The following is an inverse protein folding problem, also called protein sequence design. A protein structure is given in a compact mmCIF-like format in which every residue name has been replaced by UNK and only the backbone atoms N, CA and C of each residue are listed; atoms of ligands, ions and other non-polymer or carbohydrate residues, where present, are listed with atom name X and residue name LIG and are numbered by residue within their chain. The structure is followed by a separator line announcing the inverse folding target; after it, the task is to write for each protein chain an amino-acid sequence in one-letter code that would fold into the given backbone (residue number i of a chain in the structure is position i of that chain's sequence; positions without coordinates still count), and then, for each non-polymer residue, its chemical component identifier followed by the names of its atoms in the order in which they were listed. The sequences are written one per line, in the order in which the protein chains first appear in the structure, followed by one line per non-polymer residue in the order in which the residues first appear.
data_IF_620659704281
#
_entry.id   IF_620659704281
#
_cell.length_a   1.000
_cell.length_b   1.000
_cell.length_c   1.000
_cell.angle_alpha   90.00
_cell.angle_beta   90.00
_cell.angle_gamma   90.00
#
_symmetry.space_group_name_H-M   'P 1'
#
loop_
_entity.id
_entity.type
_entity.pdbx_description
1 polymer ?
#
# COMPACT_ATOMS: atom_id res chain seq x y z
N UNK A 1 -90.28 8.85 42.64
CA UNK A 1 -88.77 9.31 43.32
C UNK A 1 -87.51 9.00 43.67
N UNK A 2 -86.67 9.06 42.79
CA UNK A 2 -85.29 9.01 42.79
C UNK A 2 -84.86 8.22 41.66
N UNK A 3 -84.05 8.68 40.54
CA UNK A 3 -83.22 8.65 39.20
C UNK A 3 -82.06 7.62 40.02
N UNK A 4 -81.98 6.59 39.16
CA UNK A 4 -80.85 5.89 39.11
C UNK A 4 -79.54 6.01 37.15
N UNK A 5 -78.58 6.55 37.90
CA UNK A 5 -77.61 6.69 37.05
C UNK A 5 -76.66 5.08 36.41
N UNK A 6 -77.18 4.79 35.54
CA UNK A 6 -76.38 3.73 35.07
C UNK A 6 -75.29 4.84 34.28
N UNK A 7 -73.69 4.52 34.50
CA UNK A 7 -72.26 4.64 34.35
C UNK A 7 -71.95 3.71 33.44
N UNK A 8 -72.05 3.82 32.25
CA UNK A 8 -71.29 2.31 31.21
C UNK A 8 -69.59 2.73 31.10
N UNK A 9 -68.61 2.00 31.88
CA UNK A 9 -67.34 1.87 31.38
C UNK A 9 -67.34 1.67 30.22
N UNK A 10 -66.18 2.20 29.37
CA UNK A 10 -66.08 2.01 28.16
C UNK A 10 -64.01 1.35 28.72
N UNK A 11 -63.97 0.53 28.44
CA UNK A 11 -62.67 -0.79 28.19
C UNK A 11 -61.90 -0.17 27.04
N UNK A 12 -60.57 0.77 27.20
CA UNK A 12 -59.85 0.69 26.16
C UNK A 12 -59.05 0.01 26.15
N UNK A 13 -58.66 -1.31 25.39
CA UNK A 13 -57.60 -1.29 25.26
C UNK A 13 -56.46 -1.13 24.06
N UNK A 14 -55.13 -0.81 24.79
CA UNK A 14 -54.44 -0.63 24.12
C UNK A 14 -53.08 -1.51 23.66
N UNK A 15 -53.10 -1.89 22.59
CA UNK A 15 -52.21 -2.40 21.94
C UNK A 15 -50.94 -2.10 21.76
N UNK A 16 -50.56 -2.50 22.84
CA UNK A 16 -48.96 -2.39 22.06
C UNK A 16 -48.45 -3.75 21.55
N UNK A 17 -48.04 -2.74 20.24
CA UNK A 17 -47.36 -3.01 19.22
C UNK A 17 -45.82 -3.03 19.62
N UNK A 18 -45.06 -4.37 19.55
CA UNK A 18 -43.92 -4.45 19.83
C UNK A 18 -43.67 -4.63 18.31
N UNK A 19 -42.08 -3.70 17.84
CA UNK A 19 -41.67 -3.57 16.50
C UNK A 19 -40.64 -4.33 16.84
N UNK A 20 -40.53 -5.83 16.90
CA UNK A 20 -39.16 -6.65 17.26
C UNK A 20 -38.43 -5.98 15.83
N UNK A 21 -37.21 -5.32 16.28
CA UNK A 21 -36.64 -5.34 15.36
C UNK A 21 -35.53 -6.50 15.04
N UNK A 22 -35.99 -7.61 14.23
CA UNK A 22 -35.18 -8.71 13.61
C UNK A 22 -34.27 -7.56 13.78
N UNK A 23 -33.03 -7.80 14.44
CA UNK A 23 -31.46 -7.61 14.09
C UNK A 23 -30.59 -8.80 13.19
N UNK A 24 -30.81 -9.00 11.80
CA UNK A 24 -30.48 -9.72 11.02
C UNK A 24 -28.96 -10.07 11.74
N UNK A 25 -29.04 -11.42 12.10
CA UNK A 25 -27.83 -12.03 12.26
C UNK A 25 -27.81 -12.24 11.08
N UNK A 26 -26.10 -11.73 10.60
CA UNK A 26 -25.63 -12.80 9.82
C UNK A 26 -25.62 -13.64 9.72
N UNK A 27 -25.83 -15.13 8.80
CA UNK A 27 -25.60 -16.22 9.20
C UNK A 27 -23.90 -16.61 8.69
N UNK A 28 -23.37 -17.17 10.04
CA UNK A 28 -21.75 -17.62 9.83
C UNK A 28 -21.38 -18.22 8.04
N UNK A 29 -20.35 -17.87 7.77
CA UNK A 29 -20.43 -18.69 6.30
C UNK A 29 -19.84 -19.85 6.39
N UNK A 30 -20.62 -21.28 5.47
CA UNK A 30 -20.65 -21.96 5.35
C UNK A 30 -20.17 -22.96 4.09
N UNK A 31 -19.81 -24.24 4.24
CA UNK A 31 -19.15 -24.91 3.16
C UNK A 31 -17.78 -24.98 2.96
N UNK A 32 -17.15 -25.56 2.31
CA UNK A 32 -15.69 -25.41 1.85
C UNK A 32 -15.38 -24.42 1.39
N UNK A 33 -13.82 -23.91 2.46
CA UNK A 33 -13.40 -22.86 2.22
C UNK A 33 -12.87 -22.07 0.93
N UNK A 34 -13.29 -20.89 0.28
CA UNK A 34 -12.34 -20.00 -0.55
C UNK A 34 -10.90 -20.05 -0.48
N UNK A 35 -10.29 -20.49 -0.91
CA UNK A 35 -8.61 -20.54 -0.89
C UNK A 35 -8.56 -19.69 -1.55
N UNK A 36 -7.53 -18.80 -0.57
CA UNK A 36 -6.70 -17.19 -1.67
C UNK A 36 -5.00 -17.56 -1.50
N UNK A 37 -4.38 -17.78 -2.64
CA UNK A 37 -3.12 -18.49 -2.27
C UNK A 37 -2.32 -17.30 -2.64
N UNK A 38 -1.07 -16.76 -1.91
CA UNK A 38 0.19 -15.85 -2.19
C UNK A 38 1.20 -16.35 -1.33
N UNK A 39 2.10 -15.69 -1.49
CA UNK A 39 3.81 -15.47 -0.97
C UNK A 39 3.63 -14.13 0.05
N UNK A 40 4.45 -14.11 0.74
CA UNK A 40 5.24 -12.38 1.30
C UNK A 40 6.45 -13.33 1.67
N UNK A 41 7.45 -12.28 1.76
CA UNK A 41 8.86 -12.32 2.21
C UNK A 41 8.47 -11.99 3.68
N UNK A 42 8.07 -13.29 4.12
CA UNK A 42 8.19 -13.45 5.52
C UNK A 42 9.47 -13.46 6.67
N UNK A 43 10.66 -13.69 5.85
CA UNK A 43 11.98 -13.96 6.02
C UNK A 43 12.70 -13.39 5.15
N UNK A 44 14.06 -12.95 5.20
CA UNK A 44 14.64 -12.01 4.82
C UNK A 44 14.82 -10.64 4.69
N UNK A 45 15.63 -9.94 3.56
CA UNK A 45 15.46 -8.72 3.82
C UNK A 45 14.24 -7.58 3.39
N UNK A 46 13.10 -8.12 2.88
CA UNK A 46 11.81 -7.90 2.94
C UNK A 46 10.92 -7.88 4.00
N UNK A 47 11.49 -8.99 4.99
CA UNK A 47 10.45 -9.36 6.11
C UNK A 47 10.38 -8.27 7.00
N UNK A 48 10.64 -7.09 7.52
CA UNK A 48 10.08 -6.13 7.92
C UNK A 48 8.92 -5.40 7.35
N UNK A 49 8.78 -4.70 6.01
CA UNK A 49 7.49 -4.57 4.92
C UNK A 49 6.52 -5.65 5.15
N UNK A 50 6.70 -7.00 4.46
CA UNK A 50 5.80 -8.15 4.55
C UNK A 50 5.27 -8.47 5.71
N UNK A 51 5.41 -7.98 6.80
CA UNK A 51 4.48 -8.45 8.26
C UNK A 51 3.72 -7.04 7.99
N UNK A 52 3.65 -5.60 7.28
CA UNK A 52 2.88 -5.03 7.38
C UNK A 52 1.86 -5.72 6.36
N UNK A 53 2.30 -6.22 5.54
CA UNK A 53 1.03 -6.87 4.13
C UNK A 53 0.83 -7.97 4.68
N UNK A 54 1.38 -8.34 5.78
CA UNK A 54 0.73 -9.80 6.62
C UNK A 54 -0.82 -9.40 7.27
N UNK A 55 -0.29 -8.53 8.68
CA UNK A 55 -0.93 -8.03 9.61
C UNK A 55 -2.51 -7.54 8.42
N UNK A 56 -2.42 -6.66 7.27
CA UNK A 56 -3.45 -5.78 6.35
C UNK A 56 -4.48 -7.10 5.88
N UNK A 57 -3.80 -7.86 5.36
CA UNK A 57 -4.39 -9.28 4.93
C UNK A 57 -5.01 -9.84 6.20
N UNK A 58 -4.77 -10.14 7.10
CA UNK A 58 -5.03 -10.74 8.39
C UNK A 58 -6.26 -10.34 8.80
N UNK A 59 -6.44 -8.76 8.74
CA UNK A 59 -7.35 -8.23 9.14
C UNK A 59 -8.41 -8.36 8.21
N UNK A 60 -8.46 -7.84 6.68
CA UNK A 60 -9.30 -7.92 5.79
C UNK A 60 -10.22 -9.68 5.98
N UNK A 61 -9.15 -11.09 6.19
CA UNK A 61 -9.67 -12.13 6.15
C UNK A 61 -10.64 -12.49 7.28
N UNK A 62 -9.95 -11.71 8.69
CA UNK A 62 -11.40 -11.85 9.53
C UNK A 62 -12.14 -10.97 9.19
N UNK A 63 -12.45 -9.91 8.82
CA UNK A 63 -13.42 -8.84 9.06
C UNK A 63 -14.84 -9.69 7.72
N UNK A 64 -13.82 -10.23 6.62
CA UNK A 64 -14.43 -10.94 5.93
C UNK A 64 -15.23 -11.87 6.18
N UNK A 65 -14.80 -13.07 7.18
CA UNK A 65 -15.77 -14.41 7.66
C UNK A 65 -16.50 -13.86 8.72
N UNK A 66 -16.48 -12.73 9.33
CA UNK A 66 -17.60 -12.17 10.37
C UNK A 66 -18.35 -11.47 9.89
N UNK A 67 -18.47 -11.17 8.17
CA UNK A 67 -19.53 -10.81 7.42
C UNK A 67 -20.51 -11.82 6.85
N UNK A 68 -20.39 -12.95 6.78
CA UNK A 68 -20.56 -14.11 5.65
C UNK A 68 -19.99 -14.53 5.03
N UNK A 69 -17.99 -13.97 4.90
CA UNK A 69 -17.07 -14.87 3.99
C UNK A 69 -17.27 -14.31 2.65
N UNK A 70 -16.87 -15.19 1.54
CA UNK A 70 -17.09 -14.59 0.25
C UNK A 70 -18.21 -15.56 -0.79
N UNK A 71 -19.18 -15.15 -1.16
CA UNK A 71 -20.15 -16.01 -1.73
C UNK A 71 -20.87 -17.07 -0.42
N UNK A 72 -20.90 -16.50 0.61
CA UNK A 72 -21.47 -17.26 1.56
C UNK A 72 -20.50 -18.40 2.50
N UNK A 73 -19.19 -18.52 1.75
CA UNK A 73 -18.29 -19.56 2.26
C UNK A 73 -16.90 -18.69 2.66
N UNK A 74 -16.50 -19.53 3.59
CA UNK A 74 -15.30 -18.56 4.76
C UNK A 74 -14.18 -18.86 3.28
N UNK A 75 -13.26 -17.95 3.83
CA UNK A 75 -11.66 -17.52 3.38
C UNK A 75 -10.78 -17.88 3.86
N UNK A 76 -10.14 -18.54 3.05
CA UNK A 76 -8.74 -19.17 3.81
C UNK A 76 -7.85 -18.36 3.11
N UNK A 77 -7.00 -17.63 4.22
CA UNK A 77 -5.55 -17.53 3.08
C UNK A 77 -4.48 -18.90 3.23
N UNK A 78 -4.11 -18.81 2.37
CA UNK A 78 -2.35 -19.75 1.84
C UNK A 78 -1.00 -19.40 1.25
N UNK A 79 -0.86 -18.48 2.54
CA UNK A 79 0.28 -18.11 2.80
C UNK A 79 1.33 -18.53 3.02
N UNK A 80 2.35 -18.42 2.18
CA UNK A 80 3.86 -18.94 1.71
C UNK A 80 4.79 -17.93 1.94
N UNK A 81 5.69 -18.56 2.60
CA UNK A 81 7.74 -17.77 2.98
C UNK A 81 8.18 -17.79 1.75
N UNK A 82 7.95 -16.74 1.02
CA UNK A 82 9.36 -16.58 -0.54
C UNK A 82 10.32 -16.01 0.13
N UNK A 83 10.82 -15.95 1.15
CA UNK A 83 12.12 -15.66 1.91
C UNK A 83 13.15 -14.63 1.37
N UNK A 84 12.32 -13.33 0.52
CA UNK A 84 12.78 -12.24 -0.40
C UNK A 84 13.33 -12.60 -1.70
N UNK A 85 13.04 -13.79 -1.97
CA UNK A 85 13.62 -14.69 -3.45
C UNK A 85 12.28 -14.84 -4.41
N UNK A 86 12.88 -13.98 -5.85
CA UNK A 86 12.08 -14.05 -6.86
C UNK A 86 11.75 -15.98 -7.56
N UNK A 87 13.01 -16.16 -7.27
CA UNK A 87 12.75 -16.99 -7.79
C UNK A 87 11.96 -18.68 -7.02
N UNK A 88 11.87 -18.75 -5.41
CA UNK A 88 11.24 -19.42 -4.82
C UNK A 88 9.51 -18.83 -4.94
N UNK A 89 9.69 -18.21 -5.34
CA UNK A 89 8.32 -17.46 -5.60
C UNK A 89 7.47 -17.78 -6.44
N UNK A 90 8.35 -17.98 -7.78
CA UNK A 90 7.66 -18.97 -9.32
C UNK A 90 7.14 -20.49 -8.60
N UNK A 91 8.20 -20.99 -7.90
CA UNK A 91 8.27 -22.14 -7.39
C UNK A 91 6.91 -22.64 -6.67
N UNK A 92 6.47 -21.53 -5.75
CA UNK A 92 5.58 -21.46 -4.73
C UNK A 92 4.41 -21.22 -5.15
N UNK A 93 4.26 -20.39 -6.26
CA UNK A 93 3.25 -20.28 -7.13
C UNK A 93 2.59 -21.18 -7.61
N UNK A 94 3.68 -22.46 -8.37
CA UNK A 94 2.89 -23.10 -9.13
C UNK A 94 2.67 -24.30 -8.32
N UNK A 95 3.45 -24.66 -6.84
CA UNK A 95 2.67 -25.39 -5.75
C UNK A 95 1.30 -24.80 -5.55
N UNK A 96 1.09 -23.61 -5.63
CA UNK A 96 -0.16 -22.75 -4.31
C UNK A 96 -1.16 -23.70 -5.71
N UNK A 97 -0.84 -23.28 -7.07
CA UNK A 97 -1.87 -23.65 -8.09
C UNK A 97 -1.82 -25.40 -8.41
N UNK A 98 -1.04 -26.14 -8.13
CA UNK A 98 -1.08 -27.23 -8.63
C UNK A 98 -0.89 -28.94 -7.33
N UNK A 99 -0.57 -28.08 -6.57
CA UNK A 99 -0.24 -28.92 -5.95
C UNK A 99 -1.62 -28.64 -4.36
N UNK A 100 -1.44 -27.06 -4.30
CA UNK A 100 -2.55 -26.67 -3.03
C UNK A 100 -3.86 -26.30 -3.94
N UNK A 101 -4.16 -26.31 -4.97
CA UNK A 101 -5.44 -26.09 -5.64
C UNK A 101 -6.21 -25.21 -5.31
N UNK A 102 -5.28 -23.47 -4.77
CA UNK A 102 -5.88 -22.59 -4.54
C UNK A 102 -7.15 -21.98 -5.85
N UNK A 103 -7.96 -21.24 -5.09
CA UNK A 103 -9.04 -21.21 -5.94
C UNK A 103 -8.83 -19.78 -6.59
N UNK A 104 -8.21 -18.90 -6.32
CA UNK A 104 -7.62 -17.02 -6.11
C UNK A 104 -6.23 -17.02 -5.77
N UNK A 105 -5.98 -15.96 -6.97
CA UNK A 105 -4.40 -15.94 -6.40
C UNK A 105 -4.24 -14.56 -6.38
N UNK A 106 -3.77 -13.94 -4.70
CA UNK A 106 -3.27 -12.58 -4.14
C UNK A 106 -1.77 -12.33 -4.64
N UNK A 107 -1.41 -11.32 -5.00
CA UNK A 107 -0.07 -10.97 -5.65
C UNK A 107 1.24 -11.16 -4.47
N UNK A 108 2.22 -11.64 -4.59
CA UNK A 108 3.48 -11.36 -2.99
C UNK A 108 3.43 -10.00 -2.74
N UNK A 109 4.90 -9.96 -2.13
CA UNK A 109 5.40 -8.13 -2.00
C UNK A 109 6.71 -8.46 -3.18
N UNK A 110 6.69 -6.37 -3.20
CA UNK A 110 7.74 -6.43 -4.32
C UNK A 110 7.73 -6.91 -5.34
N UNK A 111 8.71 -6.32 -6.83
CA UNK A 111 8.32 -5.99 -8.18
C UNK A 111 9.27 -6.97 -8.60
N UNK A 112 10.23 -7.79 -8.17
CA UNK A 112 10.60 -9.23 -8.68
C UNK A 112 9.81 -10.24 -8.31
N UNK A 113 9.23 -10.65 -7.11
CA UNK A 113 8.42 -11.32 -6.83
C UNK A 113 6.98 -11.37 -7.58
N UNK A 114 6.48 -10.21 -7.80
CA UNK A 114 5.24 -10.26 -8.31
C UNK A 114 5.53 -10.36 -9.93
N UNK A 115 6.53 -9.80 -10.89
CA UNK A 115 6.84 -10.81 -11.98
C UNK A 115 7.37 -12.20 -12.12
N UNK A 116 7.44 -12.72 -11.35
CA UNK A 116 7.49 -14.40 -11.41
C UNK A 116 6.23 -14.55 -10.74
N UNK A 117 5.30 -14.42 -10.03
CA UNK A 117 3.75 -14.66 -9.48
C UNK A 117 3.47 -14.60 -11.08
N UNK A 118 3.29 -13.37 -11.84
CA UNK A 118 2.43 -12.80 -13.24
C UNK A 118 3.23 -14.18 -13.89
N UNK A 119 4.30 -14.12 -14.42
CA UNK A 119 4.52 -15.13 -14.87
C UNK A 119 3.76 -16.53 -15.03
N UNK A 120 3.65 -17.11 -13.54
CA UNK A 120 2.80 -18.32 -13.55
C UNK A 120 1.67 -18.13 -13.83
N UNK A 121 0.77 -17.23 -12.94
CA UNK A 121 -0.28 -16.86 -13.06
C UNK A 121 -0.68 -16.90 -14.34
N UNK A 122 0.19 -16.10 -15.69
CA UNK A 122 -0.62 -16.21 -17.21
C UNK A 122 -0.15 -17.66 -17.75
N UNK A 123 0.80 -18.39 -17.15
CA UNK A 123 0.54 -20.00 -17.45
C UNK A 123 -0.64 -20.62 -17.40
N UNK A 124 -1.04 -20.46 -16.43
CA UNK A 124 -2.35 -20.72 -15.80
C UNK A 124 -3.35 -20.30 -15.75
N UNK A 125 -3.45 -19.14 -16.50
CA UNK A 125 -4.44 -18.71 -16.94
C UNK A 125 -5.10 -18.27 -15.60
N UNK A 126 -4.43 -17.29 -14.61
CA UNK A 126 -4.86 -17.35 -13.24
C UNK A 126 -5.05 -15.49 -13.26
N UNK A 127 -5.96 -14.84 -12.63
CA UNK A 127 -6.13 -13.47 -12.38
C UNK A 127 -5.23 -13.26 -11.03
N UNK A 128 -4.54 -12.42 -11.15
CA UNK A 128 -3.80 -12.13 -10.26
C UNK A 128 -4.03 -10.32 -9.68
N UNK A 129 -4.47 -10.44 -8.68
CA UNK A 129 -4.41 -9.33 -7.86
C UNK A 129 -3.06 -9.02 -7.20
N UNK A 130 -2.61 -7.58 -7.12
CA UNK A 130 -0.92 -7.48 -6.40
C UNK A 130 -1.28 -6.14 -6.31
N UNK A 131 -0.03 -5.63 -4.67
CA UNK A 131 -0.19 -4.44 -4.12
C UNK A 131 0.82 -3.36 -4.34
N UNK A 132 2.09 -3.72 -4.80
CA UNK A 132 3.29 -2.96 -4.73
C UNK A 132 4.35 -3.73 -6.27
N UNK A 133 3.51 -3.32 -7.47
CA UNK A 133 4.59 -3.69 -8.40
C UNK A 133 5.02 -2.14 -9.49
N UNK A 134 6.74 -1.98 -9.30
CA UNK A 134 6.72 -0.16 -9.29
C UNK A 134 7.20 0.10 -10.53
N UNK A 135 7.21 -1.02 -11.66
CA UNK A 135 7.29 -0.76 -13.35
C UNK A 135 6.38 -1.65 -14.11
N UNK A 136 5.36 -0.31 -14.18
CA UNK A 136 4.24 -0.86 -15.19
C UNK A 136 4.28 -1.55 -16.77
N UNK A 137 5.33 -0.69 -16.77
CA UNK A 137 5.61 -1.14 -18.73
C UNK A 137 6.15 -2.86 -18.71
N UNK A 138 6.25 -2.74 -17.55
CA UNK A 138 6.61 -4.59 -17.46
C UNK A 138 5.73 -5.80 -17.21
N UNK A 139 4.33 -4.82 -16.40
CA UNK A 139 3.14 -6.13 -16.69
C UNK A 139 2.26 -6.30 -17.56
N UNK A 140 2.79 -7.10 -18.36
CA UNK A 140 2.18 -7.25 -19.73
C UNK A 140 0.63 -8.23 -19.21
N UNK A 141 1.09 -8.76 -18.65
CA UNK A 141 -0.25 -9.96 -18.66
C UNK A 141 -1.63 -9.58 -18.52
N UNK A 142 -2.79 -9.30 -19.50
CA UNK A 142 -3.76 -8.90 -19.05
C UNK A 142 -5.04 -8.91 -17.81
N UNK A 143 -4.50 -10.20 -17.47
CA UNK A 143 -5.17 -10.29 -15.91
C UNK A 143 -4.33 -10.22 -14.92
N UNK A 144 -3.56 -9.15 -14.73
CA UNK A 144 -3.17 -8.44 -13.39
C UNK A 144 -3.48 -7.17 -13.43
N UNK A 145 -3.79 -7.20 -11.82
CA UNK A 145 -4.67 -5.71 -11.56
C UNK A 145 -3.83 -5.31 -9.74
N UNK A 146 -3.15 -4.21 -10.20
CA UNK A 146 -2.53 -3.50 -9.13
C UNK A 146 -3.57 -2.26 -8.36
N UNK A 147 -2.72 -2.34 -7.38
CA UNK A 147 -3.55 -1.94 -5.96
C UNK A 147 -2.94 -0.60 -5.83
N UNK A 148 -1.47 -0.44 -6.08
CA UNK A 148 -0.35 0.37 -6.30
C UNK A 148 -0.50 1.76 -7.64
N UNK A 149 -1.94 2.34 -7.21
CA UNK A 149 -2.03 3.33 -8.34
C UNK A 149 -1.19 4.47 -9.03
N UNK A 150 0.14 4.02 -9.32
CA UNK A 150 1.22 4.99 -9.80
C UNK A 150 1.23 5.07 -11.04
N UNK A 151 -0.27 5.04 -12.05
CA UNK A 151 -0.15 5.54 -12.79
C UNK A 151 0.83 4.50 -14.08
N UNK A 152 0.72 5.32 -15.38
CA UNK A 152 1.29 3.77 -16.19
C UNK A 152 2.78 4.48 -16.27
N UNK A 153 3.37 6.10 -15.95
CA UNK A 153 4.51 6.38 -16.39
C UNK A 153 5.26 6.70 -14.81
N UNK A 154 5.33 5.93 -13.88
CA UNK A 154 5.39 6.66 -12.60
C UNK A 154 6.87 7.19 -12.73
N UNK A 155 7.85 6.50 -12.81
CA UNK A 155 9.45 7.28 -13.94
C UNK A 155 9.03 8.38 -13.72
N UNK A 156 8.46 9.13 -14.37
CA UNK A 156 8.59 10.71 -14.97
C UNK A 156 7.10 11.20 -14.40
N UNK A 157 6.12 10.88 -14.13
CA UNK A 157 5.10 11.62 -13.57
C UNK A 157 5.39 11.91 -11.94
N UNK A 158 5.69 11.05 -10.79
CA UNK A 158 5.89 11.04 -9.44
C UNK A 158 7.24 12.04 -9.26
N UNK A 159 8.26 12.24 -10.14
CA UNK A 159 9.58 12.64 -9.96
C UNK A 159 9.26 13.68 -10.30
N UNK A 160 8.07 14.35 -11.08
CA UNK A 160 7.42 15.71 -11.84
C UNK A 160 6.70 16.75 -10.72
N UNK A 161 5.86 15.53 -10.15
CA UNK A 161 5.33 16.24 -8.64
C UNK A 161 5.73 16.41 -7.48
N UNK A 162 7.12 15.59 -7.14
CA UNK A 162 8.18 15.75 -6.27
C UNK A 162 8.98 17.32 -6.48
N UNK A 163 9.18 17.54 -7.57
CA UNK A 163 9.79 18.96 -7.67
C UNK A 163 8.76 19.85 -8.13
N UNK A 164 7.89 19.40 -8.21
CA UNK A 164 6.69 20.67 -7.89
C UNK A 164 6.38 21.15 -6.43
N UNK A 165 6.44 20.12 -5.80
CA UNK A 165 6.26 20.21 -4.40
C UNK A 165 7.28 20.82 -3.94
N UNK A 166 8.50 21.17 -4.08
CA UNK A 166 10.34 21.57 -3.75
C UNK A 166 10.12 22.84 -4.29
N UNK A 167 9.28 22.66 -5.44
CA UNK A 167 9.63 24.09 -5.98
C UNK A 167 8.33 25.57 -5.50
N UNK A 168 7.09 24.87 -5.05
CA UNK A 168 6.36 25.59 -4.20
C UNK A 168 6.50 25.20 -2.95
N UNK A 169 7.40 25.09 -2.12
CA UNK A 169 7.87 25.30 -0.93
C UNK A 169 8.72 26.84 -0.69
N UNK A 170 9.05 27.41 -2.04
CA UNK A 170 10.13 28.82 -1.82
C UNK A 170 11.59 28.40 -2.17
N UNK A 171 12.31 27.49 -1.89
CA UNK A 171 13.50 27.13 -1.38
C UNK A 171 13.60 25.50 -2.40
N UNK A 172 13.55 26.16 -4.09
CA UNK A 172 13.92 24.45 -4.77
C UNK A 172 15.32 24.67 -4.75
N UNK A 173 15.64 23.16 -5.03
CA UNK A 173 17.51 22.99 -4.93
C UNK A 173 17.72 23.28 -6.16
N UNK A 174 19.16 23.50 -6.29
CA UNK A 174 19.88 23.90 -7.44
C UNK A 174 20.81 22.63 -7.97
N UNK A 175 21.40 21.63 -6.35
CA UNK A 175 21.73 20.79 -6.85
C UNK A 175 21.31 19.33 -6.43
N UNK A 176 21.23 18.02 -7.05
CA UNK A 176 20.81 16.72 -6.78
C UNK A 176 22.20 15.66 -6.60
N UNK A 177 22.17 14.71 -5.33
CA UNK A 177 23.40 13.85 -5.15
C UNK A 177 21.92 12.86 -5.08
N UNK A 178 22.34 11.83 -6.43
CA UNK A 178 21.21 10.64 -5.90
C UNK A 178 22.61 8.91 -5.92
N UNK A 179 21.40 8.39 -5.01
CA UNK A 179 21.94 6.76 -4.40
C UNK A 179 21.01 6.20 -4.61
N UNK A 180 21.27 5.25 -5.50
CA UNK A 180 20.49 3.90 -6.22
C UNK A 180 20.83 2.61 -5.96
N UNK A 181 19.83 1.79 -5.09
CA UNK A 181 20.16 0.50 -5.43
C UNK A 181 19.75 -0.27 -6.67
N UNK A 182 20.40 -0.89 -6.94
CA UNK A 182 20.26 -1.46 -8.43
C UNK A 182 18.49 -2.47 -8.28
N UNK A 183 18.06 -2.72 -7.03
CA UNK A 183 16.79 -3.21 -7.10
C UNK A 183 15.48 -2.63 -8.51
N UNK A 184 15.17 -3.18 -9.13
CA UNK A 184 14.70 -3.04 -10.34
C UNK A 184 13.65 -2.18 -9.94
N UNK A 185 12.55 -1.45 -9.28
CA UNK A 185 11.89 -0.58 -8.99
C UNK A 185 12.14 0.65 -8.73
N UNK A 186 13.10 0.74 -7.79
CA UNK A 186 13.57 1.82 -7.53
C UNK A 186 14.91 2.54 -8.12
N UNK A 187 15.60 1.49 -9.09
CA UNK A 187 16.34 1.74 -10.04
C UNK A 187 16.07 2.44 -10.89
N UNK A 188 14.94 1.87 -11.76
CA UNK A 188 14.02 2.64 -12.99
C UNK A 188 13.04 3.78 -12.08
N UNK A 189 12.79 4.22 -11.17
CA UNK A 189 12.48 5.40 -10.38
C UNK A 189 13.91 6.11 -10.38
N UNK A 190 14.85 5.78 -9.77
CA UNK A 190 15.55 7.09 -9.96
C UNK A 190 16.30 7.31 -11.41
N UNK A 191 16.42 6.13 -12.82
CA UNK A 191 16.99 6.62 -14.25
C UNK A 191 15.50 8.20 -14.52
N UNK A 192 14.56 7.69 -14.06
CA UNK A 192 13.60 8.86 -14.69
C UNK A 192 13.15 10.32 -14.17
N UNK A 193 13.78 10.04 -12.68
CA UNK A 193 14.08 11.25 -11.46
C UNK A 193 15.37 11.31 -12.24
N UNK A 194 16.54 10.99 -12.50
CA UNK A 194 17.45 11.58 -13.11
C UNK A 194 17.29 12.47 -14.23
N UNK A 195 16.20 11.94 -15.40
CA UNK A 195 16.07 12.57 -16.37
C UNK A 195 15.07 13.77 -15.79
N UNK A 196 14.62 13.55 -15.59
CA UNK A 196 13.13 14.71 -14.96
C UNK A 196 14.02 16.33 -14.26
N UNK A 197 14.99 15.84 -13.58
CA UNK A 197 15.75 16.60 -12.50
C UNK A 197 16.75 17.55 -13.38
N UNK A 198 17.66 16.71 -14.73
CA UNK A 198 17.84 17.30 -15.62
C UNK A 198 17.16 18.37 -16.56
N UNK A 199 16.50 17.94 -17.00
CA UNK A 199 15.22 18.61 -17.51
C UNK A 199 14.74 19.80 -17.10
N UNK A 200 14.84 19.82 -15.62
CA UNK A 200 14.32 21.12 -14.54
C UNK A 200 15.66 21.89 -14.54
N UNK A 201 16.81 21.19 -14.88
CA UNK A 201 18.04 22.11 -14.81
C UNK A 201 18.55 22.03 -13.34
N UNK A 202 18.38 20.99 -13.00
CA UNK A 202 18.96 20.35 -11.36
C UNK A 202 20.61 20.28 -11.91
N UNK A 203 21.14 20.61 -11.47
CA UNK A 203 22.66 20.32 -11.60
C UNK A 203 22.86 18.94 -10.63
N UNK A 204 23.24 17.54 -11.43
CA UNK A 204 23.81 16.31 -10.27
C UNK A 204 25.23 16.76 -10.49
N UNK A 205 25.18 16.79 -9.00
CA UNK A 205 26.66 16.63 -8.31
C UNK A 205 27.16 15.25 -7.45
N UNK A 206 26.62 13.92 -7.62
CA UNK A 206 27.00 13.02 -7.77
C UNK A 206 25.96 11.95 -8.55
N UNK A 207 25.91 10.61 -8.82
CA UNK A 207 25.36 9.68 -8.79
C UNK A 207 25.93 8.58 -9.11
N UNK A 208 25.36 7.46 -8.10
CA UNK A 208 25.68 6.43 -7.29
C UNK A 208 24.79 5.26 -7.15
N UNK A 209 25.35 3.85 -7.30
CA UNK A 209 24.52 2.69 -7.40
C UNK A 209 25.21 1.73 -6.46
N UNK A 210 24.73 0.75 -5.84
CA UNK A 210 24.74 -0.11 -5.30
C UNK A 210 23.81 -1.55 -5.10
N UNK A 211 24.62 -2.44 -4.93
CA UNK A 211 23.54 -3.96 -4.68
C UNK A 211 22.42 -3.88 -3.47
N UNK A 212 21.45 -4.31 -3.68
CA UNK A 212 20.54 -4.77 -2.92
C UNK A 212 20.68 -5.16 -1.84
N UNK A 213 20.61 -4.70 -0.68
CA UNK A 213 21.17 -5.53 0.37
C UNK A 213 22.61 -5.47 0.89
N UNK A 214 22.57 -4.18 0.38
CA UNK A 214 24.24 -3.92 0.83
C UNK A 214 24.16 -3.39 2.28
N UNK A 215 25.45 -4.10 3.12
CA UNK A 215 25.29 -3.94 4.76
C UNK A 215 26.27 -2.48 5.24
N UNK A 216 27.51 -2.21 4.10
CA UNK A 216 28.47 -1.05 4.34
C UNK A 216 27.57 0.39 3.56
N UNK A 217 26.78 1.30 4.20
CA UNK A 217 26.88 2.69 3.63
C UNK A 217 28.04 3.55 3.84
N UNK A 218 29.20 3.04 5.01
CA UNK A 218 30.56 3.68 4.67
C UNK A 218 30.76 5.11 4.05
N UNK A 219 31.35 4.06 2.67
CA UNK A 219 31.68 5.03 1.56
C UNK A 219 30.92 5.47 0.50
N UNK A 220 29.60 4.80 0.54
CA UNK A 220 28.63 5.99 0.29
C UNK A 220 27.89 7.23 0.57
N UNK A 221 28.47 7.31 1.85
CA UNK A 221 28.08 7.89 3.16
C UNK A 221 28.93 9.34 2.85
N UNK A 222 30.19 8.95 3.02
CA UNK A 222 31.50 10.04 2.92
C UNK A 222 31.32 10.92 1.56
N UNK A 223 30.93 10.00 0.08
CA UNK A 223 30.54 10.52 -0.64
C UNK A 223 29.59 11.59 -0.86
N UNK A 224 28.58 11.44 -0.56
CA UNK A 224 27.57 11.79 -0.41
C UNK A 224 27.53 13.44 0.36
N UNK A 225 28.69 13.18 1.62
CA UNK A 225 28.24 14.27 2.52
C UNK A 225 29.63 15.02 1.53
N UNK A 226 30.69 14.45 1.14
CA UNK A 226 31.66 15.19 0.30
C UNK A 226 30.80 16.16 -1.44
N UNK A 227 29.80 15.49 -1.46
CA UNK A 227 28.89 16.13 -2.71
C UNK A 227 28.35 17.38 -2.03
N UNK A 228 27.24 17.69 -1.02
CA UNK A 228 27.04 18.34 -0.61
C UNK A 228 25.81 18.70 -1.29
N UNK A 229 25.43 18.00 -1.49
CA UNK A 229 24.13 18.56 -3.22
C UNK A 229 23.13 18.91 -1.86
N UNK A 230 22.00 20.07 -2.41
CA UNK A 230 21.04 20.81 -2.13
C UNK A 230 20.09 19.83 -1.56
N UNK A 231 19.72 18.54 -2.52
CA UNK A 231 18.88 18.02 -2.34
C UNK A 231 19.22 16.52 -2.64
N UNK A 232 19.09 15.35 -2.21
CA UNK A 232 20.03 13.91 -1.80
C UNK A 232 18.19 13.17 -2.06
N UNK A 233 18.61 12.68 -3.25
CA UNK A 233 17.51 11.14 -4.01
C UNK A 233 17.87 9.81 -3.69
N UNK A 234 17.46 9.02 -2.47
CA UNK A 234 17.91 7.57 -2.20
C UNK A 234 16.74 6.34 -2.96
N UNK A 235 17.39 6.29 -3.50
CA UNK A 235 16.69 5.06 -4.74
C UNK A 235 16.51 3.81 -3.76
N UNK A 236 15.93 3.65 -2.70
CA UNK A 236 16.17 2.18 -1.71
C UNK A 236 14.70 1.74 -1.53
N UNK A 237 14.53 0.36 -1.17
CA UNK A 237 13.57 -0.69 -0.41
C UNK A 237 13.93 -1.06 0.82
N UNK A 238 12.98 -0.74 1.69
CA UNK A 238 13.21 -1.71 3.06
C UNK A 238 13.93 -0.58 3.95
N UNK A 239 15.13 -1.41 4.67
CA UNK A 239 15.62 -0.87 5.24
C UNK A 239 16.90 -0.06 4.95
N UNK A 240 17.27 -0.37 3.58
CA UNK A 240 18.74 0.75 2.85
C UNK A 240 18.82 1.82 3.29
N UNK A 241 17.69 2.74 2.96
CA UNK A 241 17.52 3.71 3.05
C UNK A 241 17.53 4.27 4.59
N UNK A 242 17.44 3.80 5.11
CA UNK A 242 17.88 3.82 7.21
C UNK A 242 19.11 3.44 6.94
N UNK A 243 19.99 2.79 6.60
CA UNK A 243 21.30 2.67 7.16
C UNK A 243 22.02 3.67 6.27
N UNK A 244 21.80 3.67 4.91
CA UNK A 244 22.63 4.98 4.51
C UNK A 244 22.54 6.28 5.68
N UNK A 245 21.22 6.41 6.00
CA UNK A 245 21.01 7.79 7.02
C UNK A 245 21.81 7.40 8.15
N UNK A 246 21.71 6.28 8.80
CA UNK A 246 22.85 6.32 9.63
C UNK A 246 23.74 6.21 9.52
N UNK A 247 24.98 5.71 8.22
CA UNK A 247 25.93 6.06 8.14
C UNK A 247 25.94 7.64 7.85
N UNK A 248 25.42 8.19 7.45
CA UNK A 248 25.58 9.68 7.39
C UNK A 248 25.98 10.56 8.36
N UNK A 249 24.74 10.41 9.24
CA UNK A 249 25.12 10.39 10.91
C UNK A 249 25.83 10.05 11.67
N UNK A 250 26.82 9.36 11.58
CA UNK A 250 28.30 8.53 11.85
C UNK A 250 29.51 9.75 11.24
N UNK A 251 29.11 10.04 10.69
CA UNK A 251 30.07 11.21 10.07
C UNK A 251 29.28 12.49 10.10
N UNK A 252 28.76 12.88 11.44
CA UNK A 252 27.91 14.26 11.55
C UNK A 252 27.32 14.40 10.24
N UNK A 253 26.48 14.47 9.07
CA UNK A 253 26.39 15.33 7.88
C UNK A 253 24.82 14.74 8.20
N UNK A 254 23.57 16.00 8.26
CA UNK A 254 22.57 15.71 7.61
C UNK A 254 21.90 16.65 6.11
N UNK A 255 21.64 15.52 5.39
CA UNK A 255 21.16 16.23 4.29
C UNK A 255 20.61 17.51 4.21
N UNK A 256 20.63 18.59 3.54
CA UNK A 256 19.69 19.88 3.75
C UNK A 256 18.49 19.57 3.37
N UNK A 257 18.22 18.79 2.52
CA UNK A 257 16.82 17.83 1.69
C UNK A 257 16.87 16.44 1.44
N UNK A 258 15.80 15.44 1.52
CA UNK A 258 16.56 14.11 1.29
C UNK A 258 15.09 13.89 0.94
N UNK A 259 15.21 12.66 -0.18
CA UNK A 259 13.81 12.17 -0.26
C UNK A 259 14.75 10.33 -0.34
N UNK A 260 13.34 9.71 0.21
CA UNK A 260 13.59 7.60 0.02
C UNK A 260 12.40 7.78 -0.40
N UNK A 261 12.80 6.65 -1.42
CA UNK A 261 11.77 5.74 -2.46
C UNK A 261 11.55 4.28 -1.89
N UNK A 262 10.26 4.31 -1.23
CA UNK A 262 9.61 3.27 -0.95
C UNK A 262 10.50 2.60 0.32
N UNK A 263 10.63 3.59 1.19
CA UNK A 263 11.25 2.84 3.20
C UNK A 263 10.19 1.73 3.46
N UNK A 264 10.97 1.07 4.24
CA UNK A 264 9.93 0.53 5.46
C UNK A 264 9.03 1.41 5.85
N UNK A 265 7.82 1.04 6.36
CA UNK A 265 7.17 1.37 7.24
C UNK A 265 8.42 1.99 8.31
N UNK A 266 7.89 3.15 9.29
CA UNK A 266 8.41 3.76 10.59
C UNK A 266 9.83 4.21 10.98
N UNK A 267 10.92 3.26 10.46
CA UNK A 267 12.28 3.41 10.66
C UNK A 267 12.61 4.88 10.19
N UNK A 268 12.39 5.08 9.32
CA UNK A 268 12.65 6.76 8.78
C UNK A 268 11.89 7.56 9.90
N UNK A 269 10.42 7.50 9.96
CA UNK A 269 9.63 8.18 10.75
C UNK A 269 9.90 8.29 12.32
N UNK A 270 10.49 7.29 12.96
CA UNK A 270 10.59 7.17 14.37
C UNK A 270 12.31 7.98 14.40
N UNK A 271 13.13 7.54 13.28
CA UNK A 271 14.34 7.89 13.31
C UNK A 271 14.32 9.59 13.59
N UNK A 272 15.56 10.02 14.89
CA UNK A 272 15.45 11.26 15.18
C UNK A 272 16.34 12.22 13.55
N UNK A 273 16.99 11.15 13.06
CA UNK A 273 17.57 12.25 11.85
C UNK A 273 16.75 12.00 10.41
N UNK A 274 15.31 11.11 10.77
CA UNK A 274 14.64 10.76 9.86
C UNK A 274 13.77 12.08 9.36
N UNK A 275 13.62 13.04 10.41
CA UNK A 275 12.59 13.96 10.75
C UNK A 275 13.14 15.17 9.23
N UNK A 276 11.92 15.21 8.64
CA UNK A 276 11.71 15.92 7.09
C UNK A 276 12.43 14.90 5.79
N UNK A 277 12.01 14.05 6.18
CA UNK A 277 12.50 13.42 5.59
C UNK A 277 11.66 13.03 4.28
N UNK A 278 11.39 13.07 2.85
CA UNK A 278 10.17 12.68 2.20
C UNK A 278 10.11 11.10 1.13
N UNK A 279 9.25 11.08 1.21
CA UNK A 279 8.80 9.71 0.25
C UNK A 279 7.77 9.99 -0.71
N UNK A 280 7.04 8.67 -1.63
CA UNK A 280 5.89 8.88 -1.89
C UNK A 280 4.84 8.17 -1.48
N UNK A 281 3.53 8.08 -1.09
CA UNK A 281 2.30 7.63 -0.61
C UNK A 281 1.42 7.91 -1.70
N UNK A 282 0.01 6.97 -1.93
CA UNK A 282 -1.38 6.86 -1.97
C UNK A 282 -2.18 6.89 -0.72
N UNK A 283 -1.53 6.59 0.38
CA UNK A 283 -2.41 6.58 1.35
C UNK A 283 -1.44 7.06 2.71
N UNK A 284 -1.85 7.82 3.54
CA UNK A 284 -1.59 7.80 5.37
C UNK A 284 -2.38 8.05 5.84
N UNK A 285 -2.31 8.05 7.44
CA UNK A 285 -3.65 7.93 8.55
C UNK A 285 -3.53 9.47 9.13
N UNK A 286 -4.28 9.81 8.35
CA UNK A 286 -5.25 11.39 8.01
C UNK A 286 -6.00 11.92 7.33
N UNK A 287 -7.03 12.49 7.99
CA UNK A 287 -7.86 13.46 6.28
C UNK A 287 -7.24 14.23 5.63
N UNK A 288 -7.50 13.58 4.12
CA UNK A 288 -9.08 12.82 3.71
C UNK A 288 -8.91 11.60 3.61
N UNK A 289 -7.86 10.62 4.24
CA UNK A 289 -8.05 9.46 3.40
C UNK A 289 -8.91 8.67 4.81
N UNK A 290 -8.51 8.55 5.80
CA UNK A 290 -9.41 7.96 6.96
C UNK A 290 -10.97 8.88 7.32
N UNK A 291 -11.65 9.49 6.30
CA UNK A 291 -13.04 10.14 6.56
C UNK A 291 -13.82 9.07 6.24
N UNK A 292 -13.70 8.36 5.44
CA UNK A 292 -14.48 7.16 4.92
C UNK A 292 -14.75 6.01 6.38
N UNK A 293 -15.67 5.27 6.75
CA UNK A 293 -15.84 4.94 7.94
C UNK A 293 -14.99 3.27 7.46
N UNK A 294 -14.76 2.62 6.65
CA UNK A 294 -14.19 1.67 6.51
C UNK A 294 -12.52 1.65 6.43
N UNK A 295 -12.45 2.98 5.94
CA UNK A 295 -10.70 2.77 6.30
C UNK A 295 -10.47 3.45 7.63
N UNK A 296 -11.16 4.14 8.77
CA UNK A 296 -11.17 4.57 10.04
C UNK A 296 -11.14 3.18 10.97
N UNK A 297 -11.88 2.58 10.55
CA UNK A 297 -11.98 0.99 11.06
C UNK A 297 -10.68 0.25 10.90
N UNK A 298 -9.99 0.06 9.55
CA UNK A 298 -9.18 0.01 9.09
C UNK A 298 -7.79 -0.34 9.94
N UNK A 299 -7.39 1.28 10.18
CA UNK A 299 -6.53 1.95 10.65
C UNK A 299 -6.71 1.57 11.85
N UNK A 300 -7.71 1.61 12.67
CA UNK A 300 -8.15 1.40 14.19
C UNK A 300 -7.40 0.10 14.62
N UNK A 301 -7.68 -1.41 13.84
CA UNK A 301 -7.51 -2.51 14.20
C UNK A 301 -5.84 -2.93 13.46
N UNK A 302 -5.51 -2.08 12.39
CA UNK A 302 -4.21 -2.12 11.92
C UNK A 302 -3.22 -1.39 13.22
N UNK A 303 -3.45 -0.85 13.75
CA UNK A 303 -2.71 -0.22 15.17
C UNK A 303 -2.71 -1.09 15.97
N UNK A 304 -3.77 -1.22 16.49
CA UNK A 304 -3.92 -2.59 17.57
C UNK A 304 -3.21 -4.21 17.45
N UNK A 305 -3.49 -4.31 15.87
CA UNK A 305 -2.44 -5.04 15.91
C UNK A 305 -0.65 -5.70 15.19
N UNK A 306 -0.40 -3.90 15.11
CA UNK A 306 0.80 -3.61 14.74
C UNK A 306 1.32 -4.10 16.51
N UNK A 307 0.74 -2.92 17.42
CA UNK A 307 1.44 -3.14 18.68
C UNK A 307 1.62 -4.41 19.08
N UNK A 308 0.33 -5.28 19.10
CA UNK A 308 0.34 -6.56 19.69
C UNK A 308 1.88 -7.81 18.52
N UNK A 309 2.15 -6.79 17.45
CA UNK A 309 3.17 -7.57 16.73
C UNK A 309 4.52 -6.91 17.24
N UNK A 310 4.75 -6.08 17.80
CA UNK A 310 5.55 -5.05 18.71
C UNK A 310 6.17 -4.32 18.09
N UNK A 311 5.80 -3.68 16.53
CA UNK A 311 6.32 -2.84 15.40
C UNK A 311 6.88 -1.52 15.79
N UNK A 312 7.80 -0.89 15.71
CA UNK A 312 8.19 0.11 16.22
C UNK A 312 7.45 1.79 15.40
N UNK A 313 6.86 0.89 13.91
CA UNK A 313 5.83 2.18 13.63
C UNK A 313 4.20 1.39 13.56
N UNK A 314 3.49 2.17 14.48
CA UNK A 314 1.92 1.41 14.35
C UNK A 314 0.98 2.08 13.44
N UNK A 315 1.31 2.86 12.97
CA UNK A 315 0.68 3.75 12.29
C UNK A 315 0.10 3.10 10.67
N UNK A 316 -0.64 2.78 9.93
CA UNK A 316 -1.37 2.43 8.89
C UNK A 316 -0.36 3.68 8.12
N UNK A 317 0.26 3.00 6.73
CA UNK A 317 1.24 3.58 5.81
C UNK A 317 0.27 3.08 4.41
N UNK A 318 1.08 3.61 3.16
CA UNK A 318 0.84 2.84 2.33
C UNK A 318 0.85 1.47 1.70
N UNK A 319 1.38 0.97 2.54
CA UNK A 319 1.81 -0.53 2.52
C UNK A 319 0.85 -1.26 3.07
N UNK A 320 0.61 -0.99 4.68
CA UNK A 320 -0.74 -1.56 5.09
C UNK A 320 -2.06 -1.02 4.26
N UNK A 321 -2.14 0.09 3.50
CA UNK A 321 -3.42 -0.08 3.05
C UNK A 321 -3.39 -0.23 1.11
N UNK A 322 -2.68 -1.03 0.93
CA UNK A 322 -2.47 -1.36 -0.93
C UNK A 322 -2.53 -3.06 -0.37
N UNK A 323 -2.06 -3.11 0.44
CA UNK A 323 -2.40 -4.53 0.85
C UNK A 323 -4.07 -5.06 1.09
N UNK A 324 -4.65 -4.17 2.07
CA UNK A 324 -6.11 -4.03 2.12
C UNK A 324 -6.91 -3.86 1.31
N UNK A 325 -6.81 -2.88 0.26
CA UNK A 325 -7.52 -2.70 -1.01
C UNK A 325 -7.37 -3.89 -2.29
N UNK A 326 -5.94 -4.60 -1.69
CA UNK A 326 -6.04 -5.77 -2.77
C UNK A 326 -7.18 -6.66 -2.61
N UNK A 327 -7.41 -7.43 -1.09
CA UNK A 327 -8.58 -7.87 -0.84
C UNK A 327 -9.71 -7.14 -0.90
N UNK A 328 -10.10 -6.21 -0.90
CA UNK A 328 -11.42 -5.00 -1.12
C UNK A 328 -11.59 -5.31 -3.01
N UNK A 329 -10.60 -4.93 -3.22
CA UNK A 329 -10.69 -5.19 -5.21
C UNK A 329 -10.98 -6.35 -5.08
N UNK A 330 -10.14 -7.75 -4.73
CA UNK A 330 -10.94 -9.53 -4.90
C UNK A 330 -12.07 -9.50 -4.38
N UNK A 331 -12.52 -8.84 -2.86
CA UNK A 331 -14.14 -9.27 -2.51
C UNK A 331 -15.18 -8.35 -3.20
N UNK A 332 -14.68 -7.33 -4.53
CA UNK A 332 -15.60 -6.92 -5.28
C UNK A 332 -15.90 -7.56 -6.08
N UNK A 333 -15.09 -7.63 -6.90
CA UNK A 333 -15.01 -8.44 -8.30
C UNK A 333 -15.51 -9.76 -8.23
N UNK A 334 -15.51 -10.53 -7.18
CA UNK A 334 -15.72 -12.11 -6.73
C UNK A 334 -17.71 -11.84 -6.87
N UNK A 335 -18.02 -10.64 -6.00
CA UNK A 335 -19.12 -10.25 -5.56
C UNK A 335 -19.90 -9.90 -6.89
N UNK A 336 -19.60 -9.53 -7.52
CA UNK A 336 -20.18 -8.76 -8.46
C UNK A 336 -20.35 -9.96 -9.95
N UNK A 337 -19.39 -11.17 -10.01
CA UNK A 337 -19.12 -11.95 -10.83
C UNK A 337 -20.10 -13.14 -10.16
N UNK A 338 -20.53 -13.17 -9.22
CA UNK A 338 -21.11 -14.38 -8.40
C UNK A 338 -20.24 -15.41 -8.78
N UNK A 339 -19.01 -15.81 -8.84
CA UNK A 339 -18.23 -16.94 -8.89
C UNK A 339 -16.52 -16.28 -8.99
N UNK A 340 -16.16 -17.72 -9.45
CA UNK A 340 -14.71 -18.01 -9.42
C UNK A 340 -14.02 -17.86 -10.60
N UNK A 341 -14.56 -18.00 -11.50
CA UNK A 341 -13.83 -17.63 -12.78
C UNK A 341 -12.92 -16.79 -13.10
N UNK A 342 -11.93 -17.08 -13.39
CA UNK A 342 -10.44 -16.01 -13.38
C UNK A 342 -11.11 -14.72 -14.58
N UNK A 343 -11.33 -15.23 -15.70
CA UNK A 343 -11.57 -14.55 -17.05
C UNK A 343 -12.87 -13.33 -16.84
N UNK A 344 -14.00 -14.22 -15.85
CA UNK A 344 -14.95 -13.09 -15.43
C UNK A 344 -14.32 -12.00 -14.95
N UNK A 345 -14.18 -12.33 -13.88
CA UNK A 345 -13.37 -11.41 -12.85
C UNK A 345 -12.18 -10.46 -13.35
N UNK A 346 -11.52 -11.38 -14.48
CA UNK A 346 -10.34 -10.12 -15.10
C UNK A 346 -11.45 -9.13 -15.83
N UNK A 347 -11.92 -9.46 -17.02
CA UNK A 347 -13.28 -8.28 -17.52
C UNK A 347 -14.54 -8.02 -16.50
N UNK A 348 -14.62 -7.87 -15.32
CA UNK A 348 -15.32 -6.98 -14.75
C UNK A 348 -14.19 -6.16 -14.21
N UNK A 349 -13.01 -6.37 -13.27
CA UNK A 349 -12.40 -5.98 -13.19
C UNK A 349 -11.72 -4.28 -14.22
N UNK A 350 -11.40 -4.80 -15.54
CA UNK A 350 -11.18 -3.86 -16.49
C UNK A 350 -12.50 -2.92 -16.85
N UNK A 351 -13.87 -3.47 -16.92
CA UNK A 351 -14.89 -2.64 -17.08
C UNK A 351 -15.64 -1.31 -15.89
N UNK A 352 -14.89 -1.72 -14.90
CA UNK A 352 -15.35 -1.13 -13.27
C UNK A 352 -14.08 -0.40 -12.97
N UNK A 353 -14.81 0.65 -12.36
CA UNK A 353 -14.36 1.81 -11.26
C UNK A 353 -14.49 0.79 -9.74
N UNK A 354 -13.74 0.60 -8.92
CA UNK A 354 -13.87 0.15 -7.66
C UNK A 354 -13.20 1.05 -6.41
N UNK A 355 -14.37 1.31 -5.51
CA UNK A 355 -13.82 2.32 -4.54
C UNK A 355 -13.18 1.29 -3.24
N UNK A 356 -12.50 1.94 -2.93
CA UNK A 356 -10.97 1.10 -1.52
C UNK A 356 -10.64 2.03 -0.88
N UNK A 357 -10.22 1.81 0.15
CA UNK A 357 -9.51 2.56 0.66
C UNK A 357 -7.97 3.39 0.51
N UNK A 358 -7.28 3.05 -0.50
CA UNK A 358 -6.47 3.70 -1.33
C UNK A 358 -7.02 5.19 -2.45
N UNK A 359 -8.34 4.82 -2.24
CA UNK A 359 -9.16 5.48 -3.60
C UNK A 359 -9.90 4.87 -4.78
N UNK A 360 -10.21 5.29 -5.70
CA UNK A 360 -11.13 4.54 -6.65
C UNK A 360 -10.49 4.15 -7.66
N UNK A 361 -10.16 2.93 -7.89
CA UNK A 361 -8.97 2.29 -9.08
C UNK A 361 -9.82 2.22 -9.97
N UNK A 362 -9.32 2.06 -11.11
CA UNK A 362 -9.72 2.06 -12.41
C UNK A 362 -8.55 1.17 -13.57
N UNK A 363 -8.95 -0.01 -13.93
CA UNK A 363 -7.74 -0.74 -14.86
C UNK A 363 -8.01 -0.29 -16.44
N UNK A 364 -8.39 0.93 -16.94
CA UNK A 364 -8.68 0.77 -18.59
C UNK A 364 -7.42 1.60 -19.41
N UNK A 365 -6.10 1.95 -18.66
CA UNK A 365 -5.02 2.42 -19.14
C UNK A 365 -3.70 1.46 -19.48
N UNK A 366 -2.47 1.78 -20.04
CA UNK A 366 -1.71 1.10 -20.26
C UNK A 366 -1.40 -0.27 -19.12
N UNK A 367 -1.16 -1.50 -19.22
CA UNK A 367 -0.58 -2.33 -18.58
C UNK A 367 -1.73 -2.82 -17.34
N UNK A 368 -3.47 -2.31 -17.56
CA UNK A 368 -4.00 -2.41 -16.54
C UNK A 368 -3.73 -1.29 -15.62
N UNK A 369 -3.23 -0.04 -15.78
CA UNK A 369 -2.90 1.00 -14.72
C UNK A 369 -3.68 2.08 -15.20
N UNK A 370 -4.23 2.84 -13.92
CA UNK A 370 -5.28 3.75 -14.05
C UNK A 370 -4.44 5.04 -14.01
N UNK A 371 -5.40 5.81 -13.07
CA UNK A 371 -4.29 7.01 -12.69
C UNK A 371 -3.52 7.08 -11.79
N UNK A 372 -2.33 8.13 -11.11
CA UNK A 372 -1.77 8.08 -10.77
C UNK A 372 -2.10 9.23 -9.11
N UNK A 373 -2.30 8.13 -8.49
CA UNK A 373 -2.58 8.80 -7.14
C UNK A 373 -1.52 8.83 -6.55
N UNK A 374 -0.57 9.24 -6.97
CA UNK A 374 0.67 9.75 -5.80
C UNK A 374 0.85 11.15 -5.21
N UNK A 375 1.08 10.82 -4.20
CA UNK A 375 1.42 12.29 -3.21
C UNK A 375 2.81 11.72 -2.66
N UNK A 376 3.38 13.18 -2.12
CA UNK A 376 4.83 13.48 -1.61
C UNK A 376 3.97 13.46 0.05
N UNK A 377 4.73 12.92 0.60
CA UNK A 377 4.89 13.08 2.31
C UNK A 377 6.26 12.94 2.93
N UNK A 378 5.80 13.60 4.19
CA UNK A 378 6.91 14.21 4.43
C UNK A 378 6.99 13.52 6.46
N UNK A 379 8.15 13.18 6.65
CA UNK A 379 8.13 13.19 8.15
C UNK A 379 8.20 13.83 9.25
N UNK A 380 7.11 14.58 9.88
CA UNK A 380 6.90 15.32 10.52
C UNK A 380 6.37 15.20 12.09
N UNK A 381 7.19 15.25 13.39
CA UNK A 381 6.81 15.10 14.11
C UNK A 381 6.37 13.63 14.93
N UNK A 382 7.26 13.02 13.85
CA UNK A 382 7.45 10.95 14.28
C UNK A 382 6.67 10.91 13.47
N UNK A 383 5.95 11.23 12.72
CA UNK A 383 4.99 10.74 11.34
C UNK A 383 5.20 10.72 10.27
N UNK A 384 4.91 10.23 9.06
CA UNK A 384 4.45 10.39 8.24
C UNK A 384 3.17 10.95 7.45
N UNK A 385 3.04 12.24 7.15
CA UNK A 385 1.99 12.84 6.93
C UNK A 385 2.07 13.34 4.97
N UNK A 386 0.96 13.53 4.67
CA UNK A 386 0.93 13.84 3.02
C UNK A 386 1.15 15.46 3.21
N UNK A 387 1.98 16.23 2.48
CA UNK A 387 2.14 17.61 2.39
C UNK A 387 2.13 18.21 0.99
N UNK A 388 1.82 17.34 0.03
CA UNK A 388 1.31 17.68 -1.32
C UNK A 388 0.66 16.03 -2.32
N UNK A 389 -0.22 16.78 -2.99
CA UNK A 389 -0.82 18.10 -2.98
C UNK A 389 -1.57 18.74 -1.99
N UNK A 390 -1.98 20.17 -1.81
CA UNK A 390 -2.20 20.40 -0.69
C UNK A 390 -3.79 19.83 -0.38
N UNK A 391 -4.84 19.80 -1.30
CA UNK A 391 -5.56 18.99 -0.81
C UNK A 391 -5.97 17.75 0.17
N UNK A 392 -4.35 17.01 -0.16
CA UNK A 392 -4.17 15.44 0.33
C UNK A 392 -3.53 15.83 1.53
N UNK A 393 -3.27 17.54 1.85
CA UNK A 393 -2.43 17.51 3.14
C UNK A 393 -2.66 16.95 4.57
N UNK A 394 -2.19 16.71 5.50
CA UNK A 394 -2.71 16.59 6.82
C UNK A 394 -3.06 18.07 7.40
N UNK A 395 -4.58 18.10 7.95
CA UNK A 395 -4.44 18.97 8.87
C UNK A 395 -3.57 20.11 9.46
N UNK A 396 -3.24 21.30 8.85
CA UNK A 396 -2.07 21.89 9.75
C UNK A 396 -1.06 21.44 9.22
N UNK A 397 -0.38 20.79 8.15
CA UNK A 397 0.51 20.73 7.75
C UNK A 397 1.20 21.40 6.55
N UNK A 398 2.13 21.40 6.34
CA UNK A 398 3.03 22.00 4.60
C UNK A 398 4.04 21.55 4.75
N UNK A 399 4.79 21.52 3.21
CA UNK A 399 6.38 20.84 3.36
C UNK A 399 6.88 22.22 3.88
N UNK A 400 8.24 21.17 4.78
CA UNK A 400 9.34 21.96 5.05
C UNK A 400 10.36 21.59 4.60
N UNK A 401 11.27 22.52 4.58
CA UNK A 401 12.59 22.65 3.69
C UNK A 401 13.51 23.20 4.56
N UNK A 402 14.69 22.44 5.23
CA UNK A 402 15.12 23.44 6.87
C UNK A 402 16.20 24.45 6.29
#
# INVERSE_FOLDING_TARGET
MMLDRCRLAVLAFAGLGGFVLAAGSSAAPSGPPIRVGSTLALTGPLAATALVHKISGEIFVEQLNQKNGLLGRPVQWVLLDDQSKADLTRTLYEKLITVDKVDILLGPYATGPILSAMAVAQRHNKVLVHHTFGIPHLAKYEMHFPTWAIGPEPGRTFPNTLFDALAASGKPPKTIAMVTSKFPSVHFMSVGAREVAAKRGLKEVLYLEFEFGNRDFGPIAARVRDANADFLWVGAVGLDGNLLLDALKKLDYTPKSHFYLYPAPGPLAVAPDGKYALSTTIFEEHAPFTVPPVAAEFVKLYRERAAKAGLPYQSADVQAAVSYAAWQLLEAAVTATKGLDDKAIAQWLRANRVDTIVGKLRFDGANNYGDDLSKVKQVQDGKWVVVWPKEFAAPGTRLIIP
#
